data_IF_265433056984
#
_entry.id   IF_265433056984
#
_cell.length_a   1.000
_cell.length_b   1.000
_cell.length_c   1.000
_cell.angle_alpha   90.00
_cell.angle_beta   90.00
_cell.angle_gamma   90.00
#
_symmetry.space_group_name_H-M   'P 1'
#
loop_
_entity.id
_entity.type
_entity.pdbx_description
1 polymer ?
#
# COMPACT_ATOMS: atom_id res chain seq x y z
N UNK A 1 -1.01 -43.87 -21.04
CA UNK A 1 -0.43 -43.87 -19.54
C UNK A 1 0.26 -42.43 -19.59
N UNK A 2 -0.09 -41.63 -19.19
CA UNK A 2 -0.01 -40.20 -19.06
C UNK A 2 0.93 -39.69 -17.55
N UNK A 3 1.73 -39.16 -17.91
CA UNK A 3 2.74 -37.85 -17.08
C UNK A 3 3.35 -37.11 -17.12
N UNK A 4 3.19 -35.91 -17.09
CA UNK A 4 2.77 -35.18 -16.21
C UNK A 4 4.66 -34.36 -15.95
N UNK A 5 4.77 -33.19 -16.21
CA UNK A 5 5.39 -32.11 -15.99
C UNK A 5 6.27 -32.23 -14.77
N UNK A 6 7.62 -31.41 -15.09
CA UNK A 6 8.01 -30.25 -14.28
C UNK A 6 8.87 -29.72 -15.08
N UNK A 7 8.59 -28.25 -15.57
CA UNK A 7 9.89 -27.09 -15.70
C UNK A 7 9.69 -26.18 -14.95
N UNK A 8 10.70 -26.19 -14.02
CA UNK A 8 11.25 -25.13 -12.88
C UNK A 8 12.06 -24.16 -13.69
N UNK A 9 11.09 -23.06 -13.83
CA UNK A 9 11.73 -21.79 -14.00
C UNK A 9 12.25 -20.75 -12.94
N UNK A 10 13.91 -20.76 -12.92
CA UNK A 10 14.63 -20.04 -11.77
C UNK A 10 14.96 -19.12 -12.61
N UNK A 11 14.71 -17.90 -12.41
CA UNK A 11 15.61 -16.49 -13.06
C UNK A 11 16.56 -16.53 -11.54
N UNK A 12 18.04 -16.22 -12.06
CA UNK A 12 18.72 -15.84 -11.01
C UNK A 12 19.51 -14.36 -11.94
N UNK A 13 19.37 -13.23 -10.43
CA UNK A 13 20.29 -11.93 -11.17
C UNK A 13 20.99 -11.75 -10.15
N UNK A 14 22.26 -12.32 -9.85
CA UNK A 14 23.57 -11.63 -9.20
C UNK A 14 24.69 -11.79 -10.14
N UNK A 15 25.20 -11.52 -11.17
CA UNK A 15 26.46 -11.26 -11.01
C UNK A 15 27.58 -10.82 -10.11
N UNK A 16 28.70 -11.75 -9.72
CA UNK A 16 29.86 -11.34 -9.34
C UNK A 16 30.79 -13.03 -9.33
N UNK A 17 32.26 -12.34 -9.97
CA UNK A 17 32.94 -13.59 -10.03
C UNK A 17 33.65 -14.57 -8.94
N UNK A 18 34.42 -15.84 -9.80
CA UNK A 18 34.75 -16.41 -9.17
C UNK A 18 36.22 -16.14 -8.37
N UNK A 19 36.39 -16.49 -6.71
CA UNK A 19 37.63 -17.02 -6.18
C UNK A 19 37.31 -18.13 -5.40
N UNK A 20 38.40 -19.58 -5.49
CA UNK A 20 38.05 -21.07 -4.92
C UNK A 20 38.28 -20.94 -3.69
N UNK A 21 38.37 -22.83 -3.24
CA UNK A 21 38.85 -23.45 -2.21
C UNK A 21 38.00 -23.41 -1.09
N UNK A 22 37.66 -24.31 -0.55
CA UNK A 22 37.49 -25.22 1.09
C UNK A 22 35.93 -25.05 1.85
N UNK A 23 35.41 -26.28 1.77
CA UNK A 23 34.70 -26.96 2.74
C UNK A 23 34.00 -26.06 3.95
N UNK A 24 33.18 -26.02 4.30
CA UNK A 24 32.42 -26.49 5.80
C UNK A 24 31.01 -26.95 5.69
N UNK A 25 30.51 -28.15 5.91
CA UNK A 25 28.79 -27.91 5.79
C UNK A 25 27.99 -26.73 6.73
N UNK A 26 27.62 -25.91 5.82
CA UNK A 26 26.77 -24.88 6.30
C UNK A 26 25.48 -25.47 6.17
N UNK A 27 24.81 -25.93 8.01
CA UNK A 27 23.48 -25.30 8.67
C UNK A 27 22.95 -24.29 8.18
N UNK A 28 21.73 -24.02 7.50
CA UNK A 28 20.99 -23.39 6.81
C UNK A 28 20.84 -22.28 8.11
N UNK A 29 21.38 -21.30 7.80
CA UNK A 29 21.23 -19.47 8.82
C UNK A 29 20.11 -19.16 8.29
N UNK A 30 19.14 -19.64 8.83
CA UNK A 30 17.64 -19.24 9.24
C UNK A 30 17.93 -17.62 9.21
N UNK A 31 18.21 -17.50 7.97
CA UNK A 31 17.99 -15.58 7.40
C UNK A 31 17.01 -14.69 8.52
N UNK A 32 16.75 -14.19 9.39
CA UNK A 32 15.60 -13.52 9.91
C UNK A 32 15.33 -12.53 8.66
N UNK A 33 15.52 -12.91 7.69
CA UNK A 33 14.54 -11.54 6.62
C UNK A 33 13.40 -10.69 7.58
N UNK A 34 14.05 -9.73 7.93
CA UNK A 34 13.18 -8.61 8.27
C UNK A 34 12.01 -8.84 7.13
N UNK A 35 10.96 -9.07 7.44
CA UNK A 35 9.59 -9.06 6.12
C UNK A 35 9.64 -7.10 6.43
N UNK A 36 9.25 -6.24 5.34
CA UNK A 36 9.55 -5.13 4.57
C UNK A 36 8.31 -4.73 5.98
N UNK A 37 8.18 -3.56 6.51
CA UNK A 37 6.64 -3.04 6.89
C UNK A 37 6.18 -2.83 5.65
N UNK A 38 5.07 -2.99 4.85
CA UNK A 38 4.25 -2.75 3.88
C UNK A 38 4.02 -1.00 4.52
N UNK A 39 4.31 -0.17 2.58
CA UNK A 39 3.81 0.73 2.99
C UNK A 39 2.22 0.77 3.02
N UNK A 40 1.73 0.14 2.71
CA UNK A 40 0.40 0.18 2.21
C UNK A 40 -0.35 0.07 4.13
N UNK A 41 -1.74 0.79 4.12
CA UNK A 41 -2.50 0.60 5.36
C UNK A 41 -3.26 -0.16 5.26
N UNK A 42 -3.38 -1.38 6.37
CA UNK A 42 -4.18 -3.09 6.20
C UNK A 42 -5.28 -3.17 6.15
N UNK A 43 -5.81 -3.70 5.31
CA UNK A 43 -7.67 -4.12 4.90
C UNK A 43 -7.61 -4.88 6.40
N UNK A 44 -8.59 -5.03 7.12
CA UNK A 44 -8.58 -5.96 8.36
C UNK A 44 -10.24 -6.69 8.44
N UNK A 45 -9.86 -8.21 8.33
CA UNK A 45 -11.18 -9.04 8.68
C UNK A 45 -10.59 -9.55 10.02
N UNK A 46 -12.18 -9.39 10.69
CA UNK A 46 -12.80 -10.19 11.68
C UNK A 46 -13.30 -10.97 11.60
N UNK A 47 -13.14 -12.20 11.93
CA UNK A 47 -14.32 -13.45 11.82
C UNK A 47 -15.02 -13.58 13.37
N UNK A 48 -16.34 -14.24 13.35
CA UNK A 48 -16.88 -14.14 14.91
C UNK A 48 -16.85 -15.33 15.07
N UNK A 49 -15.71 -16.63 14.18
CA UNK A 49 -15.60 -18.10 14.67
C UNK A 49 -14.47 -18.26 15.94
N UNK A 50 -14.86 -19.23 16.79
CA UNK A 50 -13.82 -19.66 17.91
C UNK A 50 -12.47 -20.27 17.11
N UNK A 51 -12.65 -21.35 16.08
CA UNK A 51 -11.71 -21.92 15.18
C UNK A 51 -11.42 -21.13 14.21
N UNK A 52 -9.95 -20.20 14.61
CA UNK A 52 -9.72 -19.44 13.46
C UNK A 52 -8.89 -20.08 12.22
N UNK A 53 -9.21 -19.93 11.10
CA UNK A 53 -8.16 -20.60 10.02
C UNK A 53 -7.16 -19.65 9.77
N UNK A 54 -6.15 -20.88 9.19
CA UNK A 54 -4.34 -19.95 8.97
C UNK A 54 -4.18 -18.95 7.95
N UNK A 55 -3.16 -18.43 8.83
CA UNK A 55 -3.04 -17.19 7.67
C UNK A 55 -2.93 -17.62 6.37
N UNK A 56 -2.32 -18.67 5.85
CA UNK A 56 -1.79 -19.08 4.13
C UNK A 56 -3.12 -19.96 4.20
N UNK A 57 -4.50 -20.40 4.89
CA UNK A 57 -5.51 -20.52 4.09
C UNK A 57 -6.03 -19.92 3.69
N UNK A 58 -6.23 -18.29 4.62
CA UNK A 58 -7.09 -17.19 4.08
C UNK A 58 -6.51 -16.66 3.15
N UNK A 59 -4.66 -16.37 3.01
CA UNK A 59 -4.23 -15.64 1.83
C UNK A 59 -5.02 -16.29 0.37
N UNK A 60 -5.04 -17.60 0.38
CA UNK A 60 -4.52 -18.73 -0.75
C UNK A 60 -6.47 -18.47 -0.81
N UNK A 61 -7.18 -18.36 -0.02
CA UNK A 61 -8.74 -18.58 -0.50
C UNK A 61 -9.27 -16.59 -1.47
N UNK A 62 -8.16 -15.81 -0.53
CA UNK A 62 -8.61 -14.39 -0.96
C UNK A 62 -8.33 -14.45 -2.20
N UNK A 63 -7.30 -14.72 -2.68
CA UNK A 63 -6.16 -14.65 -4.23
C UNK A 63 -7.36 -15.40 -4.94
N UNK A 64 -7.82 -16.43 -4.63
CA UNK A 64 -8.52 -17.31 -5.60
C UNK A 64 -9.57 -16.53 -5.77
N UNK A 65 -10.75 -16.24 -5.18
CA UNK A 65 -12.19 -15.60 -4.84
C UNK A 65 -11.89 -14.28 -5.16
N UNK A 66 -10.57 -13.57 -5.05
CA UNK A 66 -11.13 -12.05 -5.28
C UNK A 66 -10.19 -11.86 -6.43
N UNK A 67 -9.19 -13.06 -7.09
CA UNK A 67 -8.23 -13.33 -8.39
C UNK A 67 -6.98 -11.87 -7.96
N UNK A 68 -6.66 -12.01 -7.02
CA UNK A 68 -5.59 -11.27 -6.78
C UNK A 68 -4.10 -11.80 -6.54
N UNK A 69 -3.00 -10.85 -6.08
CA UNK A 69 -1.86 -11.87 -5.29
C UNK A 69 -1.16 -11.29 -4.67
N UNK A 70 -1.95 -11.88 -3.14
CA UNK A 70 -1.20 -11.29 -2.18
C UNK A 70 0.09 -11.99 -1.38
N UNK A 71 1.17 -11.60 -0.59
CA UNK A 71 1.76 -12.51 -0.73
C UNK A 71 1.87 -12.49 1.23
N UNK A 72 1.39 -11.57 2.21
CA UNK A 72 1.50 -11.57 3.05
C UNK A 72 0.09 -11.28 3.61
N UNK A 73 0.03 -11.25 4.94
CA UNK A 73 -1.12 -11.36 6.18
C UNK A 73 -1.01 -11.78 7.46
N UNK A 74 -1.66 -11.22 8.28
CA UNK A 74 -0.75 -11.76 9.82
C UNK A 74 -2.32 -11.43 10.91
N UNK A 75 -2.48 -12.05 11.61
CA UNK A 75 -3.48 -11.87 12.89
C UNK A 75 -2.70 -11.01 13.72
N UNK A 76 -3.48 -10.54 14.11
CA UNK A 76 -3.37 -9.39 15.20
C UNK A 76 -4.10 -9.05 16.18
N UNK A 77 -3.42 -9.98 17.49
CA UNK A 77 -4.61 -9.45 18.30
C UNK A 77 -4.80 -8.55 19.29
N UNK A 78 -5.40 -7.92 19.73
CA UNK A 78 -5.67 -6.75 20.75
C UNK A 78 -6.96 -7.03 21.47
N UNK A 79 -6.49 -7.45 23.15
CA UNK A 79 -7.56 -7.84 24.15
C UNK A 79 -7.71 -9.54 23.63
N UNK A 80 -9.25 -9.81 23.43
CA UNK A 80 -10.10 -10.57 23.12
C UNK A 80 -10.42 -11.03 21.87
N UNK A 81 -10.28 -9.82 20.98
CA UNK A 81 -10.16 -9.86 19.20
C UNK A 81 -9.07 -10.03 18.50
N UNK A 82 -8.91 -10.89 18.04
CA UNK A 82 -8.26 -11.26 16.69
C UNK A 82 -8.56 -11.09 15.24
N UNK A 83 -7.99 -9.99 15.25
CA UNK A 83 -7.97 -9.90 13.46
C UNK A 83 -6.90 -10.52 12.20
N UNK A 84 -7.70 -10.21 11.06
CA UNK A 84 -6.26 -10.68 9.94
C UNK A 84 -5.83 -9.45 9.61
N UNK A 85 -4.98 -9.01 9.30
CA UNK A 85 -4.43 -7.58 8.90
C UNK A 85 -4.09 -8.53 7.21
N UNK A 86 -4.17 -7.44 6.02
CA UNK A 86 -3.74 -8.04 4.77
C UNK A 86 -3.65 -6.62 4.87
N UNK A 87 -2.13 -6.97 3.76
CA UNK A 87 -1.29 -5.69 3.07
C UNK A 87 -1.45 -5.71 1.53
N UNK A 88 -1.55 -4.36 0.56
CA UNK A 88 -1.62 -4.45 -0.32
C UNK A 88 -0.27 -4.55 -0.93
N UNK A 89 0.61 -5.37 -1.71
CA UNK A 89 1.86 -5.04 -2.90
C UNK A 89 1.91 -4.13 -3.75
N UNK A 90 1.05 -3.65 -4.03
CA UNK A 90 1.21 -2.45 -5.39
C UNK A 90 -0.15 -1.52 -5.04
N UNK A 91 -0.21 -0.17 -5.44
CA UNK A 91 -1.02 1.17 -5.43
C UNK A 91 -2.07 0.22 -6.22
N UNK A 92 -1.79 -0.64 -7.25
CA UNK A 92 -2.95 -0.89 -8.27
C UNK A 92 -4.15 -2.25 -7.45
N UNK A 93 -3.16 -2.97 -6.47
CA UNK A 93 -3.53 -3.74 -5.70
C UNK A 93 -4.59 -3.24 -4.26
N UNK A 94 -3.82 -2.30 -4.20
CA UNK A 94 -4.77 -1.83 -3.13
C UNK A 94 -6.30 -0.89 -3.44
N UNK A 95 -5.85 0.02 -4.56
CA UNK A 95 -6.93 0.15 -5.35
C UNK A 95 -8.28 -0.57 -5.23
N UNK A 96 -7.96 -1.89 -6.26
CA UNK A 96 -8.61 -2.93 -6.23
C UNK A 96 -9.28 -3.22 -4.69
N UNK A 97 -8.41 -3.40 -3.66
CA UNK A 97 -9.10 -3.93 -2.51
C UNK A 97 -9.95 -2.33 -2.04
N UNK A 98 -10.07 -1.35 -2.28
CA UNK A 98 -10.81 -0.76 -1.92
C UNK A 98 -12.91 -1.03 -2.34
N UNK A 99 -12.69 -1.78 -3.42
CA UNK A 99 -13.39 -1.88 -4.15
C UNK A 99 -14.34 -3.32 -3.53
N UNK A 100 -15.40 -2.96 -2.67
CA UNK A 100 -16.15 -3.95 -1.60
C UNK A 100 -16.91 -5.37 -2.67
N UNK A 101 -17.25 -4.45 -3.88
CA UNK A 101 -17.73 -5.71 -4.69
C UNK A 101 -16.74 -7.09 -5.38
N UNK A 102 -15.22 -6.80 -5.22
CA UNK A 102 -14.38 -8.00 -5.15
C UNK A 102 -14.24 -8.61 -3.91
N UNK A 103 -14.90 -8.50 -2.78
CA UNK A 103 -14.84 -9.27 -1.45
C UNK A 103 -15.87 -10.35 -1.65
N UNK A 104 -15.36 -11.46 -1.60
CA UNK A 104 -16.67 -12.93 -1.15
C UNK A 104 -17.53 -12.61 -0.33
N UNK A 105 -18.37 -12.94 0.09
CA UNK A 105 -19.38 -13.12 1.38
C UNK A 105 -18.51 -13.98 2.20
N UNK A 106 -18.04 -14.76 1.85
CA UNK A 106 -17.15 -16.02 2.86
C UNK A 106 -15.55 -15.65 2.46
N UNK A 107 -14.69 -16.18 3.45
CA UNK A 107 -13.41 -16.66 3.80
C UNK A 107 -13.19 -17.97 4.27
N UNK A 108 -12.61 -19.08 3.90
CA UNK A 108 -12.32 -20.19 4.46
C UNK A 108 -13.75 -20.63 5.17
N UNK A 109 -14.84 -20.54 4.28
CA UNK A 109 -16.25 -20.96 4.70
C UNK A 109 -16.76 -20.47 6.36
N UNK A 110 -16.18 -19.07 6.37
CA UNK A 110 -16.46 -18.55 7.55
C UNK A 110 -17.07 -16.97 7.07
N UNK A 111 -18.38 -16.46 7.94
CA UNK A 111 -18.32 -14.78 7.79
C UNK A 111 -17.24 -14.76 8.75
N UNK A 112 -17.29 -13.25 7.90
CA UNK A 112 -16.29 -12.13 8.64
C UNK A 112 -17.13 -10.77 8.12
N UNK A 113 -16.35 -9.69 8.90
CA UNK A 113 -16.54 -8.39 8.94
C UNK A 113 -15.15 -8.00 8.26
N UNK A 114 -15.61 -6.89 7.21
CA UNK A 114 -14.25 -6.25 6.50
C UNK A 114 -14.73 -4.60 6.84
N UNK A 115 -13.49 -4.30 7.60
CA UNK A 115 -12.72 -3.10 7.91
C UNK A 115 -11.92 -2.27 6.81
N UNK A 116 -12.23 -1.54 5.74
CA UNK A 116 -11.45 -0.78 5.06
C UNK A 116 -10.60 0.36 5.83
N UNK A 117 -9.26 0.44 5.46
CA UNK A 117 -8.33 1.34 5.59
C UNK A 117 -8.86 2.98 5.91
N UNK A 118 -9.02 3.73 6.55
CA UNK A 118 -9.10 4.78 6.31
C UNK A 118 -8.18 5.73 6.27
N UNK A 119 -7.03 5.52 6.56
CA UNK A 119 -5.49 6.24 5.86
C UNK A 119 -5.10 6.25 4.49
N UNK A 120 -4.28 7.32 4.08
CA UNK A 120 -4.56 7.06 2.47
C UNK A 120 -3.13 6.90 2.80
N UNK A 121 -2.67 6.22 1.76
CA UNK A 121 -1.28 5.01 1.44
C UNK A 121 -0.34 6.74 1.11
N UNK A 122 0.81 6.43 1.58
CA UNK A 122 1.46 7.79 1.20
C UNK A 122 1.95 7.90 -0.49
N UNK A 123 1.59 6.57 -1.52
CA UNK A 123 2.15 6.52 -2.97
C UNK A 123 0.62 6.89 -3.88
N UNK A 124 -0.46 7.80 -2.62
CA UNK A 124 -1.30 8.11 -3.41
C UNK A 124 -1.28 10.00 -2.80
N UNK A 125 -0.07 10.32 -2.91
CA UNK A 125 0.30 11.89 -2.51
C UNK A 125 1.58 12.18 -3.25
N UNK A 126 1.67 13.67 -3.34
CA UNK A 126 2.69 14.06 -3.96
C UNK A 126 3.29 14.98 -2.91
N UNK A 127 4.06 15.95 -2.87
CA UNK A 127 5.01 16.60 -1.96
C UNK A 127 5.31 18.18 -3.24
N UNK A 128 4.87 19.12 -2.79
CA UNK A 128 4.42 19.98 -3.06
C UNK A 128 5.56 21.17 -2.39
N UNK A 129 6.88 21.52 -3.56
CA UNK A 129 7.86 21.93 -2.91
C UNK A 129 7.71 23.63 -2.87
N UNK A 130 8.45 24.44 -1.87
CA UNK A 130 8.43 25.51 -2.07
C UNK A 130 7.34 26.53 -1.81
N UNK A 131 5.88 25.88 -1.45
CA UNK A 131 5.14 26.98 -0.89
C UNK A 131 5.15 27.26 0.40
N UNK A 132 5.01 28.86 0.46
CA UNK A 132 5.36 29.75 1.16
C UNK A 132 4.15 29.78 2.60
N UNK A 133 5.47 29.51 3.36
CA UNK A 133 5.06 28.96 5.12
C UNK A 133 3.93 30.23 5.66
N UNK A 134 3.70 31.28 5.15
CA UNK A 134 2.58 32.25 5.26
C UNK A 134 1.36 32.08 4.40
N UNK A 135 1.38 31.17 3.68
CA UNK A 135 0.08 30.37 2.75
C UNK A 135 -0.85 30.36 4.12
N UNK A 136 -2.18 30.34 3.94
CA UNK A 136 -3.41 29.75 4.98
C UNK A 136 -3.64 28.38 3.88
N UNK A 137 -3.12 27.12 4.70
CA UNK A 137 -3.69 26.08 3.74
C UNK A 137 -5.10 25.34 3.33
N UNK A 138 -5.89 26.22 3.95
CA UNK A 138 -7.49 25.66 3.79
C UNK A 138 -7.92 26.59 2.73
N UNK A 139 -7.08 27.84 2.76
CA UNK A 139 -7.39 28.63 1.45
C UNK A 139 -6.62 27.83 -0.17
N UNK A 140 -5.52 27.62 0.21
CA UNK A 140 -4.61 26.34 -1.14
C UNK A 140 -5.61 25.41 -0.95
N UNK A 141 -5.92 24.22 -0.15
CA UNK A 141 -6.72 23.12 -0.79
C UNK A 141 -7.93 23.45 -1.40
N UNK A 142 -8.60 24.51 -0.72
CA UNK A 142 -9.82 24.89 -1.61
C UNK A 142 -9.75 25.29 -2.99
N UNK A 143 -8.38 26.66 -3.51
CA UNK A 143 -8.04 26.15 -4.62
C UNK A 143 -7.80 24.99 -5.23
N UNK A 144 -6.96 23.89 -4.87
CA UNK A 144 -6.55 22.61 -5.50
C UNK A 144 -7.66 22.48 -6.13
N UNK A 145 -8.18 22.04 -4.71
CA UNK A 145 -9.60 21.22 -4.79
C UNK A 145 -10.65 21.69 -6.04
N UNK A 146 -10.76 22.92 -6.45
CA UNK A 146 -11.41 23.41 -7.64
C UNK A 146 -10.63 22.95 -9.10
N UNK A 147 -9.58 22.54 -8.90
CA UNK A 147 -9.24 22.27 -10.20
C UNK A 147 -9.20 20.70 -10.24
N UNK A 148 -8.76 20.02 -9.54
CA UNK A 148 -8.92 18.82 -9.29
C UNK A 148 -9.94 17.87 -7.83
N UNK A 149 -11.18 17.65 -7.76
CA UNK A 149 -12.15 17.05 -7.48
C UNK A 149 -11.73 15.87 -6.35
N UNK A 150 -10.39 15.22 -6.84
CA UNK A 150 -10.13 14.10 -6.47
C UNK A 150 -8.97 14.20 -5.16
N UNK A 151 -8.39 15.37 -5.06
CA UNK A 151 -7.79 15.85 -3.89
C UNK A 151 -8.67 15.70 -2.79
N UNK A 152 -8.04 14.53 -1.76
CA UNK A 152 -8.66 14.33 -0.71
C UNK A 152 -8.47 15.49 0.93
N UNK A 153 -7.30 15.85 0.69
CA UNK A 153 -6.26 16.64 2.29
C UNK A 153 -5.14 17.66 1.34
N UNK A 154 -4.86 18.65 1.78
CA UNK A 154 -3.90 19.17 1.65
C UNK A 154 -3.23 19.75 3.16
N UNK A 155 -1.60 19.29 3.43
CA UNK A 155 -0.97 19.58 4.42
C UNK A 155 0.09 20.08 4.44
N UNK A 156 0.17 21.01 5.27
CA UNK A 156 1.75 21.55 6.05
C UNK A 156 2.55 20.63 6.30
N UNK A 157 3.84 20.80 6.32
CA UNK A 157 5.03 19.86 6.80
C UNK A 157 5.29 21.04 8.29
N UNK A 158 5.66 20.27 9.47
CA UNK A 158 5.93 20.82 10.15
C UNK A 158 7.42 20.39 10.83
N UNK A 159 8.80 20.95 11.54
CA UNK A 159 9.36 20.28 11.66
C UNK A 159 9.40 20.62 13.35
N UNK A 160 9.91 19.17 14.41
CA UNK A 160 9.69 19.13 15.61
C UNK A 160 10.00 20.61 16.43
N UNK A 161 9.23 20.70 16.81
CA UNK A 161 8.94 22.04 17.65
C UNK A 161 7.78 22.45 16.90
N UNK A 162 6.64 22.14 16.06
CA UNK A 162 6.11 22.94 15.60
C UNK A 162 5.77 23.90 14.44
N UNK A 163 6.95 23.72 13.67
CA UNK A 163 7.46 25.45 12.93
C UNK A 163 7.34 24.72 11.80
N UNK A 164 6.29 25.29 11.06
CA UNK A 164 6.06 24.82 9.30
C UNK A 164 7.41 25.27 8.47
N UNK A 165 7.44 24.46 7.73
CA UNK A 165 8.27 24.00 6.32
C UNK A 165 7.55 24.43 5.50
N UNK A 166 8.29 24.96 3.99
CA UNK A 166 8.08 25.00 2.72
C UNK A 166 7.50 23.98 2.19
N UNK A 167 7.05 23.15 2.25
CA UNK A 167 6.83 21.40 1.51
C UNK A 167 5.25 21.41 2.07
N UNK A 168 4.41 21.11 1.26
CA UNK A 168 3.16 20.70 1.29
C UNK A 168 2.57 19.29 0.99
N UNK A 169 1.89 18.36 1.71
CA UNK A 169 1.61 16.94 0.93
C UNK A 169 -0.08 17.26 0.44
N UNK A 170 0.13 16.79 -1.03
CA UNK A 170 -1.36 16.66 -1.33
C UNK A 170 -1.83 15.66 -1.57
N UNK A 171 -2.84 14.75 -0.75
CA UNK A 171 -3.56 13.32 -1.20
C UNK A 171 -4.55 13.26 -1.63
N UNK A 172 -4.47 12.52 -2.69
CA UNK A 172 -5.52 11.94 -4.21
C UNK A 172 -6.00 10.43 -3.37
N UNK A 173 -7.76 10.50 -3.87
CA UNK A 173 -8.41 9.32 -3.66
C UNK A 173 -7.90 8.33 -4.33
N UNK A 174 -6.94 7.83 -4.85
CA UNK A 174 -6.55 6.48 -6.05
C UNK A 174 -5.13 6.85 -6.56
N UNK A 175 -4.96 5.92 -6.90
CA UNK A 175 -3.64 5.91 -7.25
C UNK A 175 -3.82 6.80 -8.29
N UNK A 176 -4.48 6.12 -9.55
CA UNK A 176 -4.43 6.17 -10.90
C UNK A 176 -5.32 8.15 -11.17
N UNK A 177 -5.86 8.51 -10.18
CA UNK A 177 -5.68 9.85 -10.24
C UNK A 177 -4.41 10.70 -10.44
N UNK A 178 -3.75 9.92 -9.25
CA UNK A 178 -2.35 10.89 -8.91
C UNK A 178 -1.63 10.61 -10.56
N UNK A 179 -1.68 9.35 -11.04
CA UNK A 179 -0.60 9.40 -12.05
C UNK A 179 -1.52 10.08 -13.40
N UNK A 180 -2.74 10.62 -13.11
CA UNK A 180 -3.33 11.93 -14.25
C UNK A 180 -2.35 12.90 -14.01
N UNK A 181 -2.70 13.56 -12.75
CA UNK A 181 -1.75 14.95 -12.01
C UNK A 181 -0.51 14.36 -12.53
N UNK A 182 0.14 13.30 -12.64
CA UNK A 182 2.05 13.40 -13.03
C UNK A 182 1.81 13.47 -14.38
N UNK A 183 1.08 13.08 -14.84
CA UNK A 183 1.39 13.32 -17.15
C UNK A 183 1.10 14.66 -16.79
N UNK A 184 0.18 15.25 -16.15
CA UNK A 184 0.10 16.77 -16.81
C UNK A 184 1.29 17.46 -16.40
N UNK A 185 1.88 17.35 -15.55
CA UNK A 185 3.45 18.27 -14.88
C UNK A 185 2.84 19.21 -14.24
N UNK A 186 1.97 19.92 -14.53
CA UNK A 186 1.33 21.13 -13.37
C UNK A 186 0.07 21.28 -12.28
N UNK A 187 0.34 21.59 -11.64
CA UNK A 187 -1.11 22.16 -10.90
C UNK A 187 -1.13 23.28 -10.75
N UNK A 188 -2.33 23.86 -10.96
CA UNK A 188 -2.18 25.35 -11.24
C UNK A 188 -2.80 25.91 -10.06
N UNK A 189 -2.42 27.02 -9.51
CA UNK A 189 -3.10 28.05 -8.92
C UNK A 189 -3.86 29.59 -9.12
N UNK A 190 -4.70 29.18 -8.84
CA UNK A 190 -5.65 30.80 -9.40
C UNK A 190 -5.55 30.93 -11.20
N UNK A 191 -6.52 30.83 -11.30
CA UNK A 191 -6.94 30.80 -13.11
C UNK A 191 -5.37 31.42 -13.89
N UNK A 192 -4.65 30.66 -13.77
CA UNK A 192 -3.40 30.18 -14.50
C UNK A 192 -1.63 31.39 -13.98
N UNK A 193 -2.04 32.32 -12.92
CA UNK A 193 -0.83 33.24 -12.80
C UNK A 193 0.11 32.29 -11.96
N UNK A 194 -0.50 31.15 -10.99
CA UNK A 194 0.86 30.12 -10.44
C UNK A 194 0.50 28.70 -10.85
N UNK A 195 1.81 28.51 -11.01
CA UNK A 195 1.94 27.42 -11.42
C UNK A 195 3.13 26.58 -10.81
N UNK A 196 2.95 24.81 -9.78
CA UNK A 196 4.12 24.55 -9.53
C UNK A 196 4.44 23.14 -9.58
N UNK A 197 5.44 23.26 -10.57
CA UNK A 197 6.19 21.87 -11.21
C UNK A 197 6.19 20.90 -10.31
N UNK A 198 5.70 19.55 -10.88
CA UNK A 198 5.41 18.27 -9.61
C UNK A 198 7.35 17.33 -10.48
#
# INVERSE_FOLDING_TARGET
MRAKNSTTWYFNNSTYRNTTANAIPHTPKISNEVVPRSTFPPFRLSFNDIKLPSELSIIKDINRQCRISLSFGRYSSFGKKSSFLIYANSADQHDRLMTKSIWPTMICDLNYVLDLPSKIPASYSIVMLNVPVQWNIEELENDVKKQDSTIVKVERFYVKGGKPISKVRIDFSSSEELKSILKNKSILLDDANTSYKI
#
